data_IF_663623363940
#
_entry.id   IF_663623363940
#
_cell.length_a   1.000
_cell.length_b   1.000
_cell.length_c   1.000
_cell.angle_alpha   90.00
_cell.angle_beta   90.00
_cell.angle_gamma   90.00
#
_symmetry.space_group_name_H-M   'P 1'
#
loop_
_entity.id
_entity.type
_entity.pdbx_description
1 polymer ?
#
# COMPACT_ATOMS: atom_id res chain seq x y z
N UNK A 1 15.91 -4.84 -16.88
CA UNK A 1 17.25 -3.48 -16.51
C UNK A 1 17.39 -3.49 -15.01
N UNK A 2 16.22 -3.36 -13.94
CA UNK A 2 17.04 -3.39 -12.67
C UNK A 2 17.34 -4.67 -12.46
N UNK A 3 16.63 -6.04 -12.94
CA UNK A 3 16.57 -7.48 -12.43
C UNK A 3 18.35 -7.81 -12.70
N UNK A 4 18.77 -7.48 -13.67
CA UNK A 4 20.25 -7.45 -13.76
C UNK A 4 21.27 -7.13 -13.01
N UNK A 5 20.67 -6.28 -12.49
CA UNK A 5 21.83 -5.55 -11.39
C UNK A 5 21.51 -6.30 -9.85
N UNK A 6 20.42 -6.80 -9.58
CA UNK A 6 20.73 -7.42 -8.44
C UNK A 6 19.10 -7.05 -7.47
N UNK A 7 18.71 -6.59 -7.80
CA UNK A 7 17.32 -5.41 -7.22
C UNK A 7 16.46 -6.56 -7.64
N UNK A 8 15.91 -6.97 -6.42
CA UNK A 8 14.77 -7.54 -6.28
C UNK A 8 13.17 -7.06 -7.07
N UNK A 9 12.42 -7.71 -7.62
CA UNK A 9 11.03 -7.20 -8.66
C UNK A 9 10.48 -7.74 -8.21
N UNK A 10 9.18 -7.60 -7.97
CA UNK A 10 8.07 -8.16 -7.60
C UNK A 10 6.80 -7.52 -8.84
N UNK A 11 6.54 -8.21 -9.28
CA UNK A 11 5.74 -8.13 -10.29
C UNK A 11 4.25 -8.27 -10.52
N UNK A 12 3.27 -7.54 -9.66
CA UNK A 12 2.25 -7.08 -9.12
C UNK A 12 1.14 -7.09 -10.33
N UNK A 13 1.65 -6.61 -11.73
CA UNK A 13 0.61 -7.49 -12.84
C UNK A 13 0.41 -8.41 -12.75
N UNK A 14 1.89 -9.83 -12.68
CA UNK A 14 1.30 -10.91 -13.08
C UNK A 14 0.57 -11.72 -12.12
N UNK A 15 0.88 -11.26 -10.66
CA UNK A 15 0.03 -11.37 -9.52
C UNK A 15 -1.72 -11.07 -9.57
N UNK A 16 -2.10 -9.96 -9.64
CA UNK A 16 -3.47 -9.20 -10.43
C UNK A 16 -4.16 -10.32 -11.53
N UNK A 17 -3.05 -10.54 -12.24
CA UNK A 17 -4.08 -11.29 -13.90
C UNK A 17 -4.38 -12.49 -13.34
N UNK A 18 -4.11 -13.01 -12.57
CA UNK A 18 -4.59 -14.41 -11.73
C UNK A 18 -5.91 -14.46 -11.17
N UNK A 19 -6.32 -13.43 -10.37
CA UNK A 19 -7.51 -13.56 -9.60
C UNK A 19 -8.63 -12.89 -10.52
N UNK A 20 -9.61 -13.82 -10.36
CA UNK A 20 -10.92 -13.88 -10.62
C UNK A 20 -11.72 -12.20 -10.10
N UNK A 21 -11.36 -11.81 -9.27
CA UNK A 21 -11.84 -10.58 -8.57
C UNK A 21 -11.99 -8.97 -9.01
N UNK A 22 -12.57 -8.50 -8.79
CA UNK A 22 -11.93 -6.77 -9.15
C UNK A 22 -11.54 -6.23 -8.34
N UNK A 23 -10.19 -6.28 -8.95
CA UNK A 23 -8.94 -5.45 -7.89
C UNK A 23 -8.71 -4.19 -7.83
N UNK A 24 -9.41 -3.01 -8.66
CA UNK A 24 -9.15 -1.89 -9.01
C UNK A 24 -10.67 -1.45 -8.80
N UNK A 25 -10.98 0.35 -8.44
CA UNK A 25 -12.00 1.12 -8.40
C UNK A 25 -12.44 1.27 -9.77
N UNK A 26 -14.20 1.14 -10.14
CA UNK A 26 -14.58 1.61 -11.30
C UNK A 26 -14.25 2.90 -12.03
N UNK A 27 -13.88 3.86 -10.88
CA UNK A 27 -14.40 5.50 -10.91
C UNK A 27 -12.73 5.82 -10.54
N UNK A 28 -11.89 5.44 -9.92
CA UNK A 28 -10.53 5.79 -9.39
C UNK A 28 -9.40 5.19 -10.47
N UNK A 29 -8.13 5.49 -10.37
CA UNK A 29 -7.17 5.16 -10.71
C UNK A 29 -5.91 4.39 -10.06
N UNK A 30 -6.68 4.07 -8.57
CA UNK A 30 -6.22 3.07 -7.73
C UNK A 30 -6.93 1.88 -7.80
N UNK A 31 -5.90 0.63 -6.86
CA UNK A 31 -6.90 -0.32 -6.88
C UNK A 31 -7.80 -0.08 -5.47
N UNK A 32 -8.63 -1.04 -5.14
CA UNK A 32 -9.33 -0.97 -4.13
C UNK A 32 -8.72 -1.95 -2.91
N UNK A 33 -9.51 -1.69 -2.41
CA UNK A 33 -8.74 -2.30 -0.30
C UNK A 33 -8.44 -3.81 -0.55
N UNK A 34 -9.05 -4.80 -1.19
CA UNK A 34 -8.41 -6.32 -1.78
C UNK A 34 -7.61 -6.16 -2.97
N UNK A 35 -7.47 -5.33 -3.67
CA UNK A 35 -5.91 -5.16 -4.32
C UNK A 35 -4.75 -5.18 -4.05
N UNK A 36 -5.15 -3.59 -2.87
CA UNK A 36 -3.94 -3.18 -1.67
C UNK A 36 -3.71 -4.54 -0.83
N UNK A 37 -4.23 -5.02 -0.31
CA UNK A 37 -4.23 -6.30 0.64
C UNK A 37 -3.26 -7.26 -0.19
N UNK A 38 -3.73 -8.13 -1.78
CA UNK A 38 -3.01 -8.95 -2.62
C UNK A 38 -1.55 -8.29 -2.61
N UNK A 39 -1.58 -6.82 -3.00
CA UNK A 39 -0.33 -6.52 -3.23
C UNK A 39 0.54 -6.41 -1.90
N UNK A 40 -0.13 -6.55 -0.69
CA UNK A 40 0.61 -6.74 0.21
C UNK A 40 1.36 -8.03 0.76
N UNK A 41 0.41 -9.38 0.61
CA UNK A 41 0.48 -10.43 0.77
C UNK A 41 2.05 -11.03 -0.17
N UNK A 42 1.49 -10.62 -1.51
CA UNK A 42 2.61 -10.67 -2.86
C UNK A 42 4.17 -9.62 -1.88
N UNK A 43 4.05 -8.36 -1.19
CA UNK A 43 4.93 -7.90 -1.00
C UNK A 43 5.81 -8.41 0.10
N UNK A 44 4.94 -9.09 1.11
CA UNK A 44 5.48 -10.18 2.42
C UNK A 44 6.15 -11.34 2.01
N UNK A 45 5.13 -11.86 0.78
CA UNK A 45 6.03 -12.98 0.57
C UNK A 45 7.48 -12.96 -0.19
N UNK A 46 7.41 -11.85 -1.05
CA UNK A 46 8.68 -11.67 -1.69
C UNK A 46 9.93 -11.16 -0.39
N UNK A 47 10.01 -10.68 0.55
CA UNK A 47 10.76 -10.79 1.67
C UNK A 47 10.40 -11.62 2.50
N UNK A 48 10.17 -13.15 2.26
CA UNK A 48 10.30 -14.01 3.02
C UNK A 48 9.12 -14.26 4.91
N UNK A 49 7.95 -13.41 4.65
CA UNK A 49 7.46 -13.07 5.60
C UNK A 49 5.50 -13.43 4.89
N UNK A 50 5.62 -14.45 4.41
CA UNK A 50 3.78 -14.63 4.08
C UNK A 50 2.84 -14.43 4.93
N UNK A 51 1.75 -13.77 4.30
CA UNK A 51 0.58 -12.81 5.23
C UNK A 51 -0.43 -13.33 4.44
N UNK A 52 -1.78 -13.36 4.88
CA UNK A 52 -3.03 -13.48 4.47
C UNK A 52 -4.04 -12.63 4.02
N UNK A 53 -3.54 -11.53 4.01
CA UNK A 53 -4.68 -10.51 3.97
C UNK A 53 -5.91 -10.44 2.95
N UNK A 54 -5.28 -10.78 1.75
CA UNK A 54 -6.26 -11.11 1.08
C UNK A 54 -7.32 -11.86 0.87
N UNK A 55 -6.96 -12.87 1.39
CA UNK A 55 -8.04 -14.19 1.45
C UNK A 55 -8.84 -13.76 2.95
N UNK A 56 -8.61 -13.30 4.05
CA UNK A 56 -9.33 -12.49 5.42
C UNK A 56 -10.25 -12.00 4.98
N UNK A 57 -11.24 -11.76 5.69
CA UNK A 57 -12.77 -11.40 5.72
C UNK A 57 -13.05 -9.84 5.81
N UNK A 58 -13.83 -9.28 4.73
CA UNK A 58 -13.88 -8.36 3.95
C UNK A 58 -15.53 -7.89 3.96
N UNK A 59 -16.33 -6.92 4.37
CA UNK A 59 -17.11 -6.31 4.22
C UNK A 59 -17.33 -5.21 3.06
N UNK A 60 -18.61 -5.55 2.03
CA UNK A 60 -18.92 -4.37 0.99
C UNK A 60 -19.06 -2.97 1.75
N UNK A 61 -18.80 -1.56 1.42
CA UNK A 61 -18.81 -0.48 2.02
C UNK A 61 -19.02 0.79 0.58
N UNK A 62 -19.85 1.48 0.95
CA UNK A 62 -20.29 2.94 -0.50
C UNK A 62 -19.87 3.96 0.08
N UNK A 63 -18.43 4.37 0.00
CA UNK A 63 -17.78 5.40 0.97
C UNK A 63 -16.93 5.90 0.05
N UNK A 64 -16.57 5.12 -1.50
CA UNK A 64 -15.24 5.80 -1.53
C UNK A 64 -16.22 6.64 -2.73
N UNK A 65 -15.25 8.04 -2.87
CA UNK A 65 -15.02 8.64 -4.59
C UNK A 65 -14.19 8.49 -5.23
N UNK A 66 -14.21 7.78 -5.83
CA UNK A 66 -12.90 7.83 -7.22
C UNK A 66 -12.75 9.30 -7.53
N UNK A 67 -10.75 9.53 -7.59
CA UNK A 67 -10.15 10.71 -8.35
C UNK A 67 -10.84 11.01 -9.86
N UNK A 68 -11.11 9.86 -10.77
CA UNK A 68 -11.79 9.78 -12.03
C UNK A 68 -13.38 10.70 -12.24
N UNK A 69 -13.92 9.96 -11.31
CA UNK A 69 -14.67 10.75 -10.76
C UNK A 69 -15.26 12.07 -10.53
N UNK A 70 -13.71 12.58 -9.26
CA UNK A 70 -13.84 13.73 -8.73
C UNK A 70 -13.18 15.07 -9.88
N UNK A 71 -12.65 14.02 -10.90
CA UNK A 71 -12.15 15.27 -12.07
C UNK A 71 -12.93 15.54 -12.93
N UNK A 72 -14.00 14.51 -13.30
CA UNK A 72 -14.84 14.74 -14.21
C UNK A 72 -16.21 15.62 -13.49
N UNK A 73 -16.44 15.37 -12.62
CA UNK A 73 -17.67 16.00 -11.21
C UNK A 73 -17.35 16.64 -10.47
N UNK A 74 -17.02 17.31 -10.20
CA UNK A 74 -16.12 17.84 -8.94
C UNK A 74 -17.21 18.25 -8.08
N UNK A 75 -18.72 18.42 -8.46
CA UNK A 75 -19.72 19.21 -7.07
C UNK A 75 -20.14 17.85 -7.22
N UNK A 76 -20.07 16.19 -8.23
CA UNK A 76 -20.87 15.09 -7.93
C UNK A 76 -20.73 14.81 -6.28
N UNK A 77 -21.27 13.87 -6.05
CA UNK A 77 -21.90 13.29 -4.83
C UNK A 77 -21.73 11.46 -4.87
N UNK A 78 -21.56 11.35 -6.11
CA UNK A 78 -21.42 9.93 -6.32
C UNK A 78 -20.49 9.09 -5.53
N UNK A 79 -20.79 8.29 -5.14
CA UNK A 79 -19.76 7.00 -4.63
C UNK A 79 -19.62 5.82 -4.68
N UNK A 80 -18.88 4.79 -4.63
CA UNK A 80 -18.72 3.67 -5.34
C UNK A 80 -18.18 2.91 -4.04
N UNK A 81 -18.65 1.41 -4.78
CA UNK A 81 -18.31 0.29 -3.18
C UNK A 81 -17.02 -0.03 -3.42
N UNK A 82 -16.40 -0.24 -1.88
CA UNK A 82 -15.17 -0.88 -1.72
C UNK A 82 -15.29 -1.79 -0.68
N UNK A 83 -14.20 -2.68 -0.03
CA UNK A 83 -14.36 -3.49 0.36
C UNK A 83 -13.74 -3.19 1.89
N UNK A 84 -13.90 -2.97 3.03
CA UNK A 84 -13.40 -3.20 4.21
C UNK A 84 -12.68 -4.59 4.74
N UNK A 85 -11.47 -4.21 5.24
CA UNK A 85 -10.79 -5.27 6.02
C UNK A 85 -11.42 -5.37 7.29
N UNK A 86 -11.93 -6.40 7.75
CA UNK A 86 -12.44 -6.65 9.17
C UNK A 86 -12.01 -6.53 10.38
N UNK A 87 -10.75 -7.02 9.82
CA UNK A 87 -9.81 -7.10 11.47
C UNK A 87 -9.38 -6.28 11.56
N UNK A 88 -8.82 -6.15 13.02
CA UNK A 88 -8.40 -4.90 13.66
C UNK A 88 -6.90 -5.11 13.00
N UNK A 89 -6.56 -3.83 12.25
CA UNK A 89 -4.81 -3.60 11.83
C UNK A 89 -3.97 -3.68 13.16
N UNK A 90 -3.04 -4.45 13.84
CA UNK A 90 -2.16 -3.87 15.12
C UNK A 90 -1.36 -3.05 15.27
N UNK A 91 -1.31 -1.87 14.86
CA UNK A 91 -0.02 -0.82 15.05
C UNK A 91 -0.62 0.20 15.63
N UNK A 92 0.15 1.11 15.47
CA UNK A 92 0.20 2.17 16.58
C UNK A 92 0.73 3.88 15.53
N UNK A 93 0.32 4.68 15.64
CA UNK A 93 0.86 5.59 15.39
C UNK A 93 1.93 6.34 15.66
N UNK A 94 3.07 6.49 15.27
CA UNK A 94 4.30 7.68 16.23
C UNK A 94 3.58 8.84 16.58
N UNK A 95 2.81 9.45 15.40
CA UNK A 95 2.54 10.70 15.44
C UNK A 95 1.40 10.99 14.29
N UNK A 96 0.24 11.37 15.32
CA UNK A 96 -1.01 11.74 14.73
C UNK A 96 -0.99 12.07 12.80
N UNK A 97 -1.63 11.22 12.35
CA UNK A 97 -1.28 12.09 10.96
C UNK A 97 -2.79 12.33 10.50
N UNK A 98 -2.83 13.06 9.27
CA UNK A 98 -4.09 13.95 9.06
C UNK A 98 -4.94 12.69 7.93
N UNK A 99 -4.17 11.90 7.09
CA UNK A 99 -4.83 11.22 6.05
C UNK A 99 -3.57 10.20 5.68
N UNK A 100 -3.63 9.46 5.04
CA UNK A 100 -2.77 8.63 3.93
C UNK A 100 -1.84 9.61 3.30
N UNK A 101 -2.17 10.70 2.59
CA UNK A 101 -1.67 11.77 2.22
C UNK A 101 -0.23 12.19 2.78
N UNK A 102 -0.10 12.12 3.78
CA UNK A 102 0.85 12.58 4.51
C UNK A 102 2.02 12.01 4.16
N UNK A 103 2.76 13.41 3.60
CA UNK A 103 4.17 12.73 3.56
C UNK A 103 5.22 11.61 3.95
N UNK A 104 4.82 11.74 5.14
CA UNK A 104 5.94 11.02 6.07
C UNK A 104 4.92 9.92 7.10
N UNK A 105 4.77 8.87 7.27
CA UNK A 105 3.87 7.94 8.10
C UNK A 105 4.95 7.03 8.63
N UNK A 106 4.77 7.18 10.43
CA UNK A 106 5.76 6.67 11.11
C UNK A 106 4.66 5.59 12.35
N UNK A 107 5.24 4.20 12.04
CA UNK A 107 4.12 3.44 12.80
C UNK A 107 4.97 2.54 13.60
N UNK A 108 4.07 1.93 14.78
CA UNK A 108 4.73 0.74 15.04
C UNK A 108 4.17 -0.28 15.98
N UNK A 109 4.53 -1.39 16.27
CA UNK A 109 3.60 -2.52 17.20
C UNK A 109 3.22 -3.24 16.37
N UNK A 110 3.10 -3.29 14.93
CA UNK A 110 2.27 -4.68 14.34
C UNK A 110 3.08 -5.66 14.49
N UNK A 111 4.08 -5.96 13.94
CA UNK A 111 4.65 -6.94 13.74
C UNK A 111 5.80 -7.05 14.37
N UNK A 112 7.01 -7.82 13.50
CA UNK A 112 8.18 -7.83 14.07
C UNK A 112 9.51 -7.45 12.71
N UNK A 113 10.60 -6.82 12.96
CA UNK A 113 11.27 -6.29 12.16
C UNK A 113 11.07 -4.91 12.36
N UNK A 114 12.12 -4.02 11.37
CA UNK A 114 11.16 -2.92 10.66
C UNK A 114 12.05 -2.79 9.19
N UNK A 115 10.56 -1.81 8.35
CA UNK A 115 10.23 -1.44 7.21
C UNK A 115 10.79 0.58 7.22
N UNK A 116 11.29 0.45 5.81
CA UNK A 116 11.16 1.55 5.32
C UNK A 116 10.53 1.51 4.06
N UNK A 117 9.91 1.78 3.62
CA UNK A 117 8.63 1.90 2.22
C UNK A 117 8.58 2.87 1.85
N UNK A 118 9.20 3.67 0.28
CA UNK A 118 8.83 4.33 -0.44
C UNK A 118 7.95 4.09 -1.10
N UNK A 119 6.63 5.31 -1.14
CA UNK A 119 5.19 4.76 -1.70
C UNK A 119 4.85 5.90 -2.45
N UNK A 120 4.38 5.82 -3.60
CA UNK A 120 3.23 6.81 -4.02
C UNK A 120 1.65 6.78 -3.92
N UNK A 121 0.92 7.18 -4.65
CA UNK A 121 -0.30 7.30 -3.59
C UNK A 121 -1.35 6.03 -3.93
N UNK A 122 -0.33 4.83 -4.86
CA UNK A 122 -1.03 3.08 -4.54
C UNK A 122 -0.72 3.21 -2.89
N UNK A 123 0.59 3.17 -2.40
CA UNK A 123 0.62 3.06 -1.36
C UNK A 123 0.01 3.55 0.55
N UNK A 124 -1.30 4.61 -0.29
CA UNK A 124 -1.99 4.68 0.62
C UNK A 124 -3.15 3.85 0.87
N UNK A 125 -3.38 2.95 0.15
CA UNK A 125 -4.25 1.45 1.26
C UNK A 125 -3.58 0.41 0.80
N UNK A 126 -2.27 0.54 0.94
CA UNK A 126 -1.16 -0.68 1.05
C UNK A 126 -0.30 -0.64 2.72
N UNK A 127 -0.31 0.93 2.70
CA UNK A 127 0.62 1.26 4.16
C UNK A 127 -0.14 0.05 5.19
N UNK A 128 -1.22 0.57 5.48
CA UNK A 128 -1.88 -0.06 6.97
C UNK A 128 -1.20 -1.31 7.02
N UNK A 129 -1.77 -2.22 6.00
CA UNK A 129 -1.08 -3.50 5.93
C UNK A 129 0.40 -3.91 6.08
N UNK A 130 0.99 -3.30 5.52
CA UNK A 130 2.47 -3.06 5.77
C UNK A 130 2.86 -3.00 6.86
N UNK A 131 2.70 -1.52 7.38
CA UNK A 131 2.39 -1.43 9.07
C UNK A 131 1.84 -2.81 10.19
N UNK A 132 1.06 -3.30 9.88
CA UNK A 132 0.96 -5.03 10.74
C UNK A 132 1.74 -5.47 10.44
N UNK A 133 2.31 -5.59 9.18
CA UNK A 133 3.50 -6.38 9.01
C UNK A 133 4.92 -6.10 9.78
N UNK A 134 5.21 -5.39 10.50
CA UNK A 134 6.29 -4.54 11.32
C UNK A 134 6.60 -4.39 12.42
N UNK A 135 7.58 -4.17 12.68
CA UNK A 135 7.42 -4.21 14.24
C UNK A 135 7.80 -2.13 14.66
N UNK A 136 8.46 -1.94 13.18
CA UNK A 136 8.29 -0.66 13.21
C UNK A 136 8.68 0.00 11.65
N UNK A 137 7.42 0.69 11.19
CA UNK A 137 7.67 0.97 9.65
C UNK A 137 7.76 2.25 9.27
N UNK A 138 8.45 2.91 8.57
CA UNK A 138 8.22 4.28 7.89
C UNK A 138 8.37 4.56 6.38
N UNK A 139 7.16 4.99 6.23
CA UNK A 139 6.67 5.00 5.03
C UNK A 139 6.39 6.62 4.45
N UNK A 140 7.57 6.65 2.97
CA UNK A 140 7.73 7.90 2.88
C UNK A 140 7.10 8.21 1.63
N UNK A 141 6.30 8.92 1.29
CA UNK A 141 5.63 9.54 -0.21
C UNK A 141 5.88 11.14 -0.59
N UNK A 142 7.73 10.88 -0.48
CA UNK A 142 7.88 12.43 -1.07
C UNK A 142 8.42 11.95 -2.51
N UNK A 143 8.50 12.56 -3.40
CA UNK A 143 8.53 12.60 -5.53
C UNK A 143 9.66 13.92 -5.23
N UNK A 144 10.82 13.85 -5.38
CA UNK A 144 11.75 12.26 -5.85
C UNK A 144 11.84 11.86 -4.74
N UNK A 145 12.41 10.52 -4.46
CA UNK A 145 12.46 9.49 -3.33
C UNK A 145 13.45 10.10 -2.70
N UNK A 146 13.48 9.81 -1.19
CA UNK A 146 14.72 10.47 -0.52
C UNK A 146 15.50 9.42 0.17
N UNK A 147 16.40 8.43 -1.34
CA UNK A 147 16.82 7.80 -1.16
C UNK A 147 17.76 7.81 0.46
N UNK A 148 18.40 8.69 0.98
CA UNK A 148 19.25 9.03 1.98
C UNK A 148 18.91 8.33 3.50
N UNK A 149 17.33 8.21 2.94
CA UNK A 149 17.04 7.49 4.46
C UNK A 149 17.18 5.83 4.66
N UNK A 150 17.70 5.14 3.04
CA UNK A 150 18.17 4.34 3.55
C UNK A 150 19.28 3.96 4.46
N UNK A 151 20.28 4.93 4.33
CA UNK A 151 21.41 4.69 5.42
C UNK A 151 21.29 5.79 6.79
N UNK A 152 19.84 6.49 6.71
CA UNK A 152 19.57 7.08 8.35
C UNK A 152 19.09 5.95 8.67
N UNK A 153 18.44 5.29 8.41
CA UNK A 153 17.44 4.28 9.29
C UNK A 153 17.97 3.32 9.35
N UNK A 154 18.61 2.06 8.94
CA UNK A 154 19.25 1.57 9.17
C UNK A 154 18.05 0.05 9.29
N UNK A 155 16.97 0.27 8.20
CA UNK A 155 15.94 -0.68 8.42
C UNK A 155 15.72 -2.09 7.99
N UNK A 156 15.72 -3.26 8.52
CA UNK A 156 16.14 -4.48 8.12
C UNK A 156 15.11 -5.03 6.76
N UNK A 157 14.15 -3.83 5.68
CA UNK A 157 13.88 -3.95 4.68
C UNK A 157 13.57 -2.87 4.13
N UNK A 158 14.13 -2.92 2.95
CA UNK A 158 13.87 -1.69 2.15
C UNK A 158 12.78 -1.86 1.34
N UNK A 159 11.22 -1.35 0.88
CA UNK A 159 10.50 -1.64 -0.51
C UNK A 159 10.71 -0.14 -0.90
N UNK A 160 10.75 0.07 -2.37
CA UNK A 160 9.89 0.97 -2.99
C UNK A 160 8.93 0.27 -4.02
N UNK A 161 7.75 0.98 -3.78
CA UNK A 161 6.37 0.82 -4.11
C UNK A 161 6.50 2.46 -5.41
N UNK A 162 5.94 1.80 -6.36
CA UNK A 162 6.24 2.78 -7.83
C UNK A 162 5.02 2.52 -9.09
N UNK A 163 4.29 3.46 -8.93
CA UNK A 163 3.41 3.15 -10.48
C UNK A 163 3.74 3.30 -11.84
N UNK A 164 3.74 2.25 -12.33
CA UNK A 164 4.54 2.15 -13.43
C UNK A 164 4.01 3.80 -14.62
N UNK A 165 3.63 4.15 -14.55
CA UNK A 165 3.22 5.62 -15.16
C UNK A 165 4.24 6.47 -14.93
N UNK A 166 4.81 6.55 -13.47
CA UNK A 166 5.95 7.68 -12.87
C UNK A 166 7.39 7.04 -12.90
N UNK A 167 7.48 5.92 -13.69
CA UNK A 167 8.60 5.64 -14.18
C UNK A 167 8.83 6.28 -15.63
#
# INVERSE_FOLDING_TARGET
ALIGQGVSYLDLFALFREEGETLYFPRDSHWNAKGAALAADGVNQALGRPSEYFDGPFAPTLNHKGDLYDMLYPAGKGLEMDMAYLPELAFEYDTPIRSAENLTIMTHGGGTDSLLMFRDSFGNLLYPYMANSFDAALFSRSMPYRLGLVSQREADFVVAELVERNL
#
